data_IF_895410760966
#
_entry.id   IF_895410760966
#
_cell.length_a   1.000
_cell.length_b   1.000
_cell.length_c   1.000
_cell.angle_alpha   90.00
_cell.angle_beta   90.00
_cell.angle_gamma   90.00
#
_symmetry.space_group_name_H-M   'P 1'
#
loop_
_entity.id
_entity.type
_entity.pdbx_description
1 polymer ?
#
# COMPACT_ATOMS: atom_id res chain seq x y z
N UNK A 1 -11.09 44.66 -51.40
CA UNK A 1 -9.30 43.31 -51.04
C UNK A 1 -9.25 43.12 -49.65
N UNK A 2 -10.26 44.36 -48.27
CA UNK A 2 -9.81 44.18 -47.09
C UNK A 2 -10.45 43.09 -46.59
N UNK A 3 -11.40 42.55 -46.82
CA UNK A 3 -12.22 41.60 -46.34
C UNK A 3 -11.58 39.59 -46.22
N UNK A 4 -10.27 39.83 -46.99
CA UNK A 4 -9.61 38.52 -46.81
C UNK A 4 -8.67 38.43 -45.68
N UNK A 5 -8.28 39.35 -45.23
CA UNK A 5 -7.03 39.50 -44.72
C UNK A 5 -7.63 39.50 -43.05
N UNK A 6 -8.71 39.90 -42.70
CA UNK A 6 -9.53 39.96 -41.32
C UNK A 6 -10.46 39.03 -41.25
N UNK A 7 -10.60 38.00 -42.17
CA UNK A 7 -11.04 36.42 -42.14
C UNK A 7 -10.20 35.67 -41.56
N UNK A 8 -8.99 35.20 -42.45
CA UNK A 8 -7.67 35.26 -42.05
C UNK A 8 -7.44 34.94 -40.14
N UNK A 9 -7.51 36.29 -40.00
CA UNK A 9 -6.78 36.65 -38.76
C UNK A 9 -8.21 36.10 -37.92
N UNK A 10 -9.22 36.32 -37.89
CA UNK A 10 -10.35 35.27 -36.96
C UNK A 10 -9.70 34.29 -36.93
N UNK A 11 -9.59 32.98 -38.01
CA UNK A 11 -9.59 31.95 -38.08
C UNK A 11 -8.35 31.28 -37.70
N UNK A 12 -7.02 32.28 -37.33
CA UNK A 12 -6.06 31.63 -36.75
C UNK A 12 -6.31 31.74 -34.90
N UNK A 13 -7.42 33.04 -34.52
CA UNK A 13 -7.85 33.00 -33.28
C UNK A 13 -8.11 31.96 -32.90
N UNK A 14 -9.72 31.19 -33.86
CA UNK A 14 -10.28 30.01 -33.42
C UNK A 14 -9.75 28.87 -33.27
N UNK A 15 -8.77 28.32 -34.17
CA UNK A 15 -7.58 27.60 -34.33
C UNK A 15 -6.92 27.65 -32.88
N UNK A 16 -6.44 28.73 -32.54
CA UNK A 16 -5.54 28.51 -31.05
C UNK A 16 -6.50 28.14 -30.06
N UNK A 17 -7.64 28.68 -30.07
CA UNK A 17 -8.51 28.44 -28.87
C UNK A 17 -8.95 27.43 -28.53
N UNK A 18 -9.00 26.36 -30.37
CA UNK A 18 -9.23 24.69 -30.34
C UNK A 18 -8.45 24.40 -29.95
N UNK A 19 -7.33 24.78 -30.01
CA UNK A 19 -5.70 24.08 -29.90
C UNK A 19 -5.42 23.82 -28.33
N UNK A 20 -6.17 25.10 -27.49
CA UNK A 20 -6.12 25.60 -26.31
C UNK A 20 -7.01 24.62 -25.58
N UNK A 21 -8.51 24.45 -26.09
CA UNK A 21 -9.44 23.60 -25.55
C UNK A 21 -9.10 21.83 -25.65
N UNK A 22 -8.51 21.44 -26.57
CA UNK A 22 -8.27 20.28 -27.13
C UNK A 22 -6.71 19.80 -25.59
N UNK A 23 -5.97 20.85 -25.51
CA UNK A 23 -5.05 20.40 -24.44
C UNK A 23 -5.37 20.45 -23.35
N UNK A 24 -6.22 21.31 -22.69
CA UNK A 24 -7.07 21.14 -21.84
C UNK A 24 -7.85 19.71 -21.42
N UNK A 25 -8.39 19.44 -22.87
CA UNK A 25 -9.23 18.35 -22.48
C UNK A 25 -8.29 17.08 -22.17
N UNK A 26 -7.32 17.15 -23.30
CA UNK A 26 -6.46 15.87 -22.83
C UNK A 26 -5.61 15.98 -21.94
N UNK A 27 -5.44 16.78 -21.22
CA UNK A 27 -4.63 16.79 -19.56
C UNK A 27 -5.61 16.73 -19.01
N UNK A 28 -7.10 16.93 -18.76
CA UNK A 28 -8.06 16.20 -17.57
C UNK A 28 -8.21 14.84 -17.91
N UNK A 29 -7.96 14.06 -19.11
CA UNK A 29 -7.86 12.51 -19.25
C UNK A 29 -6.87 12.27 -18.32
N UNK A 30 -5.82 12.74 -18.32
CA UNK A 30 -4.06 12.04 -17.60
C UNK A 30 -4.32 12.67 -16.52
N UNK A 31 -4.74 13.94 -16.00
CA UNK A 31 -4.89 13.80 -14.42
C UNK A 31 -5.40 12.66 -14.12
N UNK A 32 -6.95 12.97 -14.28
CA UNK A 32 -7.64 12.13 -13.50
C UNK A 32 -6.95 10.56 -13.47
N UNK A 33 -6.24 9.69 -14.72
CA UNK A 33 -5.79 8.80 -14.34
C UNK A 33 -4.75 8.93 -13.06
N UNK A 34 -3.72 9.88 -12.92
CA UNK A 34 -2.51 9.82 -12.18
C UNK A 34 -3.58 9.92 -10.81
N UNK A 35 -4.63 10.26 -10.83
CA UNK A 35 -5.40 11.12 -9.65
C UNK A 35 -5.85 9.53 -8.91
N UNK A 36 -6.33 9.13 -10.12
CA UNK A 36 -7.26 7.53 -9.45
C UNK A 36 -5.91 6.35 -9.27
N UNK A 37 -5.04 6.60 -9.57
CA UNK A 37 -3.95 5.55 -9.14
C UNK A 37 -3.35 5.79 -7.76
N UNK A 38 -3.37 7.24 -7.46
CA UNK A 38 -2.91 7.82 -6.29
C UNK A 38 -4.09 7.68 -4.96
N UNK A 39 -5.41 7.63 -5.33
CA UNK A 39 -6.29 7.33 -4.69
C UNK A 39 -6.17 5.73 -4.33
N UNK A 40 -5.90 4.94 -5.42
CA UNK A 40 -5.94 3.36 -5.34
C UNK A 40 -5.01 2.96 -4.38
N UNK A 41 -3.44 3.73 -4.63
CA UNK A 41 -2.43 3.66 -3.94
C UNK A 41 -2.78 3.83 -2.79
N UNK A 42 -3.29 4.42 -2.00
CA UNK A 42 -3.20 5.35 -0.23
C UNK A 42 -4.58 4.55 0.41
N UNK A 43 -5.46 4.10 -0.57
CA UNK A 43 -6.52 3.53 0.16
C UNK A 43 -6.01 1.89 0.39
N UNK A 44 -5.37 1.22 -0.67
CA UNK A 44 -5.13 0.02 -0.72
C UNK A 44 -3.36 0.02 0.90
N UNK A 45 -3.02 1.21 0.75
CA UNK A 45 -1.17 1.35 1.54
C UNK A 45 -1.96 1.33 2.96
N UNK A 46 -2.91 2.34 3.08
CA UNK A 46 -3.32 2.37 4.27
C UNK A 46 -4.50 1.76 5.58
N UNK A 47 -5.60 1.53 4.09
CA UNK A 47 -6.85 0.34 5.14
C UNK A 47 -6.08 -1.21 5.06
N UNK A 48 -5.20 -1.33 4.36
CA UNK A 48 -4.67 -2.85 4.38
C UNK A 48 -3.95 -2.75 5.36
N UNK A 49 -2.84 -2.28 5.23
CA UNK A 49 -1.69 -2.47 5.83
C UNK A 49 -1.76 -2.41 7.44
N UNK A 50 -2.57 -1.35 8.04
CA UNK A 50 -2.96 -1.48 9.48
C UNK A 50 -3.68 -2.68 9.98
N UNK A 51 -5.01 -3.11 9.04
CA UNK A 51 -5.34 -4.04 9.48
C UNK A 51 -4.45 -5.24 9.30
N UNK A 52 -3.55 -5.20 8.11
CA UNK A 52 -2.41 -6.84 8.39
C UNK A 52 -1.78 -6.36 9.77
N UNK A 53 -1.30 -5.00 10.30
CA UNK A 53 -0.49 -4.81 11.65
C UNK A 53 -1.08 -5.24 12.62
N UNK A 54 -2.48 -5.27 12.76
CA UNK A 54 -3.39 -5.63 13.61
C UNK A 54 -3.49 -7.54 13.73
N UNK A 55 -3.34 -7.92 12.84
CA UNK A 55 -3.42 -9.38 12.72
C UNK A 55 -1.81 -10.11 13.21
N UNK A 56 -1.22 -9.37 12.46
CA UNK A 56 0.69 -9.46 12.92
C UNK A 56 0.22 -9.54 14.69
N UNK A 57 0.19 -8.31 15.62
CA UNK A 57 0.16 -8.11 16.41
C UNK A 57 -0.94 -9.19 17.37
N UNK A 58 -2.13 -9.29 16.96
CA UNK A 58 -2.86 -10.19 17.66
C UNK A 58 -2.38 -11.42 17.65
N UNK A 59 -1.72 -12.13 16.44
CA UNK A 59 -0.78 -13.42 16.59
C UNK A 59 0.18 -12.87 17.49
N UNK A 60 1.09 -12.47 17.69
CA UNK A 60 2.12 -12.10 18.98
C UNK A 60 1.99 -12.21 20.16
N UNK A 61 0.59 -11.24 20.24
CA UNK A 61 -0.27 -11.87 21.87
C UNK A 61 -0.61 -13.14 22.07
N UNK A 62 -1.13 -13.58 21.36
CA UNK A 62 -1.48 -15.02 21.09
C UNK A 62 -0.37 -15.85 21.26
N UNK A 63 0.15 -15.83 20.96
CA UNK A 63 1.92 -16.88 21.24
C UNK A 63 2.64 -16.16 22.30
N UNK A 64 2.21 -15.22 22.64
CA UNK A 64 2.90 -14.75 24.32
C UNK A 64 2.39 -15.20 25.44
N UNK A 65 0.70 -15.08 25.20
CA UNK A 65 0.45 -15.82 25.71
C UNK A 65 0.72 -17.80 26.16
N UNK A 66 0.32 -17.82 24.90
CA UNK A 66 0.42 -19.47 25.15
C UNK A 66 1.83 -19.97 25.80
N UNK A 67 3.07 -19.16 24.97
CA UNK A 67 4.19 -19.53 25.63
C UNK A 67 4.29 -19.38 27.28
N UNK A 68 3.39 -18.22 27.58
CA UNK A 68 3.70 -17.34 29.35
C UNK A 68 3.02 -18.44 30.36
N UNK A 69 1.94 -19.41 29.80
CA UNK A 69 0.65 -20.31 30.10
C UNK A 69 1.65 -21.64 30.69
N UNK A 70 2.68 -21.98 29.65
CA UNK A 70 3.50 -22.93 29.56
C UNK A 70 4.64 -22.93 30.62
N UNK A 71 5.08 -21.50 30.38
CA UNK A 71 6.29 -21.60 31.15
C UNK A 71 6.08 -21.09 32.72
N UNK A 72 4.90 -20.79 33.06
CA UNK A 72 4.68 -20.72 33.97
C UNK A 72 4.18 -22.29 35.17
N UNK A 73 4.57 -23.39 34.47
CA UNK A 73 3.59 -24.51 35.40
C UNK A 73 4.91 -25.24 36.11
N UNK A 74 4.76 -25.14 37.20
CA UNK A 74 6.19 -25.83 38.27
C UNK A 74 5.87 -27.21 38.01
N UNK A 75 4.60 -27.93 38.24
CA UNK A 75 4.52 -29.76 37.73
C UNK A 75 3.44 -30.10 36.63
N UNK A 76 3.83 -31.25 36.38
CA UNK A 76 2.85 -32.10 35.40
C UNK A 76 1.55 -31.64 35.60
N UNK A 77 1.00 -31.56 36.87
CA UNK A 77 -0.49 -31.27 36.88
C UNK A 77 -0.92 -30.00 36.36
N UNK A 78 0.09 -29.08 36.48
CA UNK A 78 -0.04 -27.74 35.77
C UNK A 78 -0.22 -27.88 34.46
N UNK A 79 0.98 -28.43 33.91
CA UNK A 79 1.18 -28.56 32.84
C UNK A 79 0.28 -28.98 31.97
N UNK A 80 -0.69 -30.19 32.64
CA UNK A 80 -2.12 -30.79 32.15
C UNK A 80 -2.90 -29.83 32.27
N UNK A 81 -3.09 -29.39 32.86
CA UNK A 81 -4.39 -28.99 33.30
C UNK A 81 -4.20 -26.90 32.34
N UNK A 82 -3.53 -27.01 31.58
CA UNK A 82 -3.23 -25.38 30.52
C UNK A 82 -2.87 -26.03 29.40
N UNK A 83 -3.56 -27.51 29.10
CA UNK A 83 -3.64 -28.16 27.72
C UNK A 83 -4.67 -27.49 26.82
N UNK A 84 -5.89 -27.33 27.39
CA UNK A 84 -6.72 -26.87 26.52
C UNK A 84 -7.03 -25.59 26.09
N UNK A 85 -6.12 -24.45 27.23
CA UNK A 85 -5.93 -22.98 26.39
C UNK A 85 -5.20 -22.85 25.70
N UNK A 86 -3.70 -23.61 25.99
CA UNK A 86 -3.18 -23.58 25.07
C UNK A 86 -3.45 -23.98 23.04
N UNK A 87 -4.28 -25.18 23.10
CA UNK A 87 -4.74 -25.47 22.35
C UNK A 87 -6.02 -24.54 21.63
N UNK A 88 -6.81 -24.10 22.67
CA UNK A 88 -7.84 -22.78 22.08
C UNK A 88 -7.12 -21.16 21.67
N UNK A 89 -5.84 -20.91 22.19
CA UNK A 89 -4.91 -19.52 21.14
C UNK A 89 -4.34 -20.28 20.21
N UNK A 90 -4.19 -21.35 20.08
CA UNK A 90 -3.69 -22.21 18.80
C UNK A 90 -4.93 -21.76 17.74
N UNK A 91 -5.91 -22.45 17.81
CA UNK A 91 -6.87 -22.39 17.04
C UNK A 91 -7.68 -20.65 16.68
N UNK A 92 -7.04 -20.01 17.85
CA UNK A 92 -7.24 -18.30 17.70
C UNK A 92 -6.18 -17.73 16.81
N UNK A 93 -5.01 -18.45 17.06
CA UNK A 93 -4.04 -18.13 16.08
C UNK A 93 -4.58 -18.30 14.24
N UNK A 94 -4.91 -19.65 14.03
CA UNK A 94 -5.20 -20.42 13.19
C UNK A 94 -6.60 -19.78 12.12
N UNK A 95 -7.37 -19.21 13.35
CA UNK A 95 -8.32 -18.22 12.28
C UNK A 95 -8.00 -16.72 12.11
N UNK A 96 -7.09 -16.12 12.66
CA UNK A 96 -6.36 -15.05 12.53
C UNK A 96 -5.84 -14.89 11.19
N UNK A 97 -5.00 -15.92 11.19
CA UNK A 97 -4.52 -16.61 9.74
C UNK A 97 -5.03 -16.32 9.26
N UNK A 98 -6.26 -16.94 8.68
CA UNK A 98 -7.55 -17.03 7.92
C UNK A 98 -8.51 -15.83 7.50
N UNK A 99 -8.35 -15.16 8.53
CA UNK A 99 -8.35 -13.91 7.85
C UNK A 99 -7.40 -12.92 6.91
N UNK A 100 -6.51 -12.84 7.74
CA UNK A 100 -5.39 -12.52 7.00
C UNK A 100 -4.96 -12.59 5.60
N UNK A 101 -5.18 -14.07 5.21
CA UNK A 101 -5.18 -14.30 3.96
C UNK A 101 -6.28 -13.75 2.91
N UNK A 102 -7.46 -13.05 3.53
CA UNK A 102 -8.27 -12.74 2.79
C UNK A 102 -7.67 -10.86 2.50
N UNK A 103 -6.92 -10.62 2.72
CA UNK A 103 -6.32 -9.07 2.62
C UNK A 103 -5.77 -9.16 1.29
N UNK A 104 -5.42 -7.99 1.16
CA UNK A 104 -4.03 -7.66 0.24
C UNK A 104 -2.61 -8.04 0.31
N UNK A 105 -2.56 -9.11 -0.34
CA UNK A 105 -1.24 -9.56 -0.31
C UNK A 105 -0.66 -9.30 -1.14
N UNK A 106 0.80 -8.92 -1.38
CA UNK A 106 1.92 -9.18 -2.16
C UNK A 106 2.53 -10.49 -2.19
N UNK A 107 3.05 -10.89 -3.68
CA UNK A 107 3.32 -11.87 -4.14
C UNK A 107 4.33 -12.42 -2.71
N UNK A 108 5.37 -11.74 -2.33
CA UNK A 108 6.64 -11.60 -0.82
C UNK A 108 5.39 -12.14 0.05
N UNK A 109 4.77 -11.29 0.32
CA UNK A 109 3.92 -11.30 1.73
C UNK A 109 2.84 -12.59 1.52
N UNK A 110 2.42 -13.40 0.42
CA UNK A 110 2.12 -14.36 0.15
C UNK A 110 2.83 -15.54 0.30
N UNK A 111 3.69 -15.90 0.09
CA UNK A 111 4.65 -16.81 0.15
C UNK A 111 5.00 -16.44 1.88
N UNK A 112 5.58 -15.87 2.48
CA UNK A 112 6.04 -15.88 3.91
C UNK A 112 4.67 -16.34 4.80
N UNK A 113 3.60 -15.84 4.43
CA UNK A 113 2.63 -16.14 5.03
C UNK A 113 1.84 -17.08 5.16
N UNK A 114 2.14 -17.86 3.78
CA UNK A 114 2.16 -19.25 3.72
C UNK A 114 3.14 -20.67 4.33
N UNK A 115 4.15 -19.79 4.37
CA UNK A 115 5.44 -20.94 5.13
C UNK A 115 5.35 -20.56 6.51
N UNK A 116 4.57 -19.42 6.93
CA UNK A 116 4.13 -19.38 8.48
C UNK A 116 3.05 -20.07 8.72
N UNK A 117 1.85 -19.60 8.18
CA UNK A 117 0.92 -20.97 8.15
C UNK A 117 1.01 -22.26 8.20
N UNK A 118 2.14 -22.94 7.55
CA UNK A 118 2.83 -24.27 7.47
C UNK A 118 3.06 -24.68 8.54
N UNK A 119 3.94 -24.20 9.22
CA UNK A 119 5.18 -24.07 10.49
C UNK A 119 3.87 -24.13 11.87
N UNK A 120 3.01 -23.08 11.57
CA UNK A 120 1.97 -23.21 12.81
C UNK A 120 0.88 -24.58 12.33
N UNK A 121 0.22 -24.97 11.24
CA UNK A 121 -0.57 -25.40 11.10
C UNK A 121 -0.28 -27.46 11.04
N UNK A 122 0.79 -27.35 10.51
CA UNK A 122 1.28 -28.92 10.21
C UNK A 122 2.84 -29.33 11.19
N UNK A 123 3.51 -28.35 11.74
CA UNK A 123 4.79 -28.33 12.39
C UNK A 123 4.72 -28.33 13.96
N UNK A 124 3.61 -27.49 13.97
CA UNK A 124 3.29 -27.24 15.60
C UNK A 124 2.68 -28.30 15.77
N UNK A 125 2.60 -29.69 16.01
CA UNK A 125 1.47 -30.55 16.54
C UNK A 125 1.27 -30.61 18.32
N UNK A 126 0.67 -29.55 18.31
CA UNK A 126 0.00 -28.77 19.88
C UNK A 126 -0.08 -29.70 21.01
N UNK A 127 -1.19 -30.77 20.42
CA UNK A 127 -1.86 -31.90 21.33
C UNK A 127 -0.44 -33.26 21.22
N UNK A 128 0.68 -32.91 20.54
CA UNK A 128 1.63 -34.11 21.05
C UNK A 128 2.64 -33.54 22.36
N UNK A 129 2.77 -32.09 22.42
CA UNK A 129 3.32 -31.57 23.69
C UNK A 129 2.69 -32.03 24.78
N UNK A 130 1.62 -32.74 24.87
CA UNK A 130 0.64 -33.32 26.07
C UNK A 130 0.40 -34.51 26.35
N UNK A 131 1.03 -35.56 25.19
CA UNK A 131 1.12 -36.87 25.49
C UNK A 131 2.16 -37.24 26.00
N UNK A 132 1.65 -38.70 26.50
CA UNK A 132 2.68 -39.78 27.28
C UNK A 132 3.43 -38.81 28.50
N UNK A 133 2.64 -38.43 29.46
CA UNK A 133 3.61 -36.99 29.97
C UNK A 133 3.24 -38.30 31.50
N UNK A 134 2.39 -38.51 31.42
CA UNK A 134 1.65 -39.38 33.09
C UNK A 134 3.18 -40.74 33.23
N UNK A 135 4.41 -40.55 32.74
CA UNK A 135 4.74 -41.93 33.23
C UNK A 135 6.18 -41.12 33.82
N UNK A 136 6.77 -40.20 33.59
CA UNK A 136 8.02 -39.79 34.18
C UNK A 136 7.63 -38.09 34.09
N UNK A 137 8.44 -37.57 35.38
CA UNK A 137 8.67 -35.77 35.43
C UNK A 137 9.95 -35.23 34.37
N UNK A 138 10.78 -36.43 34.07
CA UNK A 138 11.43 -35.89 32.76
C UNK A 138 10.88 -36.20 31.37
N UNK A 139 9.61 -36.40 30.80
CA UNK A 139 8.99 -36.36 30.57
C UNK A 139 8.66 -34.41 30.09
N UNK A 140 7.33 -34.17 31.25
CA UNK A 140 7.32 -33.13 31.62
C UNK A 140 8.47 -31.92 31.31
N UNK A 141 9.39 -31.94 31.90
CA UNK A 141 10.60 -31.15 31.42
C UNK A 141 10.96 -30.89 30.02
N UNK A 142 11.46 -32.37 29.12
CA UNK A 142 11.51 -32.33 27.69
C UNK A 142 10.36 -31.80 26.66
N UNK A 143 9.24 -31.86 27.81
CA UNK A 143 8.13 -31.39 26.74
C UNK A 143 7.78 -29.72 26.83
N UNK A 144 8.21 -29.11 27.45
CA UNK A 144 8.60 -28.30 27.96
C UNK A 144 9.47 -27.65 26.99
N UNK A 145 10.70 -27.97 27.09
CA UNK A 145 11.60 -27.61 26.55
C UNK A 145 11.65 -27.98 25.13
N UNK A 146 10.75 -28.85 24.49
CA UNK A 146 10.38 -29.11 23.06
C UNK A 146 9.38 -27.50 22.76
N UNK A 147 8.24 -27.95 23.50
CA UNK A 147 7.68 -26.58 23.26
C UNK A 147 8.62 -25.02 23.10
N UNK A 148 9.11 -24.86 24.01
CA UNK A 148 9.42 -23.54 24.38
C UNK A 148 10.48 -23.18 23.03
N UNK A 149 11.34 -24.25 22.45
CA UNK A 149 12.35 -24.41 21.28
C UNK A 149 11.45 -24.31 19.80
N UNK A 150 10.71 -24.94 19.94
CA UNK A 150 9.56 -24.82 18.20
C UNK A 150 8.83 -23.32 18.30
N UNK A 151 8.47 -22.80 19.69
CA UNK A 151 8.28 -21.52 19.76
C UNK A 151 9.32 -20.40 19.17
N UNK A 152 10.49 -20.57 19.74
CA UNK A 152 11.19 -19.87 19.34
C UNK A 152 11.56 -19.80 17.69
N UNK A 153 11.07 -20.25 16.40
CA UNK A 153 11.16 -20.89 15.56
C UNK A 153 9.76 -19.85 15.23
N UNK A 154 8.87 -19.93 15.04
CA UNK A 154 7.49 -19.10 15.14
C UNK A 154 7.47 -17.89 15.60
N UNK A 155 8.03 -17.06 16.72
CA UNK A 155 8.54 -16.00 16.85
C UNK A 155 9.24 -15.04 15.84
N UNK A 156 10.88 -16.49 15.37
CA UNK A 156 11.26 -15.35 14.37
C UNK A 156 10.44 -15.69 13.25
N UNK A 157 9.86 -16.49 12.90
CA UNK A 157 9.27 -16.34 11.19
C UNK A 157 8.62 -15.16 11.59
N UNK A 158 7.44 -15.06 12.67
CA UNK A 158 6.13 -13.99 12.85
C UNK A 158 7.12 -12.73 12.50
N UNK A 159 8.65 -12.70 13.01
CA UNK A 159 8.90 -11.13 12.69
C UNK A 159 10.25 -10.77 11.70
N UNK A 160 10.27 -12.17 10.79
CA UNK A 160 10.35 -11.86 9.11
C UNK A 160 9.18 -11.20 8.55
N UNK A 161 8.11 -11.76 8.99
CA UNK A 161 7.03 -11.33 8.27
C UNK A 161 6.90 -9.83 7.76
N UNK A 162 6.46 -9.55 9.22
CA UNK A 162 6.36 -8.23 9.64
C UNK A 162 7.32 -7.54 9.76
N UNK A 163 9.08 -8.31 9.28
CA UNK A 163 9.76 -6.61 8.31
C UNK A 163 9.81 -7.06 7.09
N UNK A 164 9.39 -7.58 6.55
CA UNK A 164 8.62 -7.79 5.21
C UNK A 164 7.46 -6.91 4.95
N UNK A 165 6.53 -7.02 5.66
CA UNK A 165 5.26 -5.89 5.89
C UNK A 165 6.05 -4.33 5.80
N UNK A 166 6.82 -4.48 6.76
CA UNK A 166 7.06 -2.99 6.80
C UNK A 166 8.16 -2.31 5.50
N UNK A 167 8.56 -3.63 4.81
CA UNK A 167 9.59 -3.24 3.69
C UNK A 167 8.99 -3.11 2.44
N UNK A 168 7.79 -4.09 2.33
CA UNK A 168 6.44 -3.40 1.44
C UNK A 168 5.70 -2.33 1.04
N UNK A 169 5.36 -2.44 2.62
CA UNK A 169 4.42 -0.50 2.60
C UNK A 169 5.46 0.49 2.75
N UNK A 170 7.00 0.32 2.71
CA UNK A 170 7.65 1.36 2.45
C UNK A 170 7.90 1.84 0.29
N UNK A 171 7.58 0.38 0.21
CA UNK A 171 7.94 0.40 -1.51
C UNK A 171 7.05 1.12 -1.83
N UNK A 172 5.25 0.72 -1.36
CA UNK A 172 4.08 1.54 -1.72
C UNK A 172 3.99 2.84 -1.51
N UNK A 173 4.30 3.41 -0.58
CA UNK A 173 4.73 4.73 0.07
C UNK A 173 5.64 5.48 -1.06
N UNK A 174 6.63 4.55 -1.94
CA UNK A 174 7.46 5.70 -2.11
C UNK A 174 7.13 5.30 -3.85
N UNK A 175 6.19 4.96 -4.17
CA UNK A 175 5.76 4.43 -5.25
C UNK A 175 4.32 5.84 -5.00
N UNK A 176 4.03 5.63 -4.35
CA UNK A 176 3.05 7.62 -4.18
C UNK A 176 3.59 8.89 -4.13
N UNK A 177 5.04 8.50 -3.54
CA UNK A 177 5.89 9.85 -3.94
C UNK A 177 6.26 10.38 -5.14
N UNK A 178 6.25 9.02 -6.19
CA UNK A 178 7.03 9.21 -7.61
C UNK A 178 5.77 9.40 -8.40
N UNK A 179 4.51 8.76 -8.17
CA UNK A 179 3.39 9.43 -8.79
C UNK A 179 3.21 10.92 -8.30
N UNK A 180 3.21 11.42 -7.28
CA UNK A 180 3.08 12.78 -7.19
C UNK A 180 4.26 13.88 -7.90
N UNK A 181 5.53 13.37 -7.02
CA UNK A 181 6.46 13.84 -8.27
C UNK A 181 6.67 14.01 -9.56
N UNK A 182 6.07 13.01 -10.18
CA UNK A 182 5.43 13.20 -12.02
C UNK A 182 4.51 14.26 -12.20
N UNK A 183 3.68 14.14 -11.17
CA UNK A 183 2.13 14.88 -11.58
C UNK A 183 2.53 16.06 -11.44
N UNK A 184 3.49 16.60 -10.26
CA UNK A 184 3.98 18.33 -9.86
C UNK A 184 4.72 18.46 -10.97
N UNK A 185 5.87 17.56 -11.71
CA UNK A 185 7.06 17.91 -12.85
C UNK A 185 5.87 18.12 -13.63
N UNK A 186 4.72 17.91 -14.49
CA UNK A 186 3.70 18.22 -15.35
C UNK A 186 3.15 19.36 -15.28
N UNK A 187 2.93 19.59 -13.79
CA UNK A 187 1.89 20.65 -13.72
C UNK A 187 3.37 22.19 -14.31
N UNK A 188 3.91 22.01 -13.18
CA UNK A 188 5.20 23.09 -13.79
C UNK A 188 5.40 23.42 -15.16
N UNK A 189 4.95 22.48 -15.92
CA UNK A 189 5.56 22.68 -17.46
C UNK A 189 4.28 23.06 -18.19
N UNK A 190 3.36 23.05 -17.59
CA UNK A 190 2.04 23.21 -17.98
C UNK A 190 1.89 24.96 -17.88
N UNK A 191 2.14 25.03 -16.35
CA UNK A 191 2.45 26.91 -16.38
C UNK A 191 3.26 27.59 -17.58
N UNK A 192 3.98 26.86 -17.85
CA UNK A 192 5.38 27.50 -18.25
C UNK A 192 4.90 27.73 -20.07
N UNK A 193 3.91 26.69 -20.56
CA UNK A 193 3.35 26.84 -21.61
C UNK A 193 1.94 27.51 -21.54
N UNK A 194 1.28 27.47 -20.35
CA UNK A 194 0.13 28.51 -20.71
C UNK A 194 0.68 30.04 -20.66
N UNK A 195 2.02 30.12 -20.06
CA UNK A 195 2.39 31.70 -19.94
C UNK A 195 2.87 32.57 -21.00
N UNK A 196 3.43 30.75 -21.79
CA UNK A 196 3.95 31.20 -23.43
C UNK A 196 2.53 31.69 -24.50
N UNK A 197 2.10 30.92 -24.53
CA UNK A 197 0.72 31.25 -24.87
C UNK A 197 -0.17 32.55 -24.79
N UNK A 198 -0.30 33.13 -23.46
CA UNK A 198 -0.70 34.06 -23.16
C UNK A 198 -0.21 35.16 -23.95
N UNK A 199 1.28 34.76 -23.91
CA UNK A 199 2.48 35.99 -24.55
C UNK A 199 1.83 35.94 -26.15
N UNK A 200 1.47 34.58 -27.04
CA UNK A 200 1.60 35.03 -28.12
C UNK A 200 -0.01 35.53 -28.45
N UNK A 201 -1.04 35.12 -27.71
CA UNK A 201 -2.27 35.66 -27.68
C UNK A 201 -2.33 37.60 -27.59
N UNK A 202 -1.27 37.96 -26.58
CA UNK A 202 -1.07 39.17 -26.14
C UNK A 202 -0.86 39.74 -27.34
N UNK A 203 0.18 39.56 -28.17
CA UNK A 203 1.04 39.74 -29.27
C UNK A 203 0.14 39.75 -30.52
N UNK A 204 -0.37 38.86 -30.99
CA UNK A 204 -1.66 38.72 -32.20
C UNK A 204 -2.91 39.98 -31.85
N UNK A 205 -2.96 39.98 -30.70
CA UNK A 205 -3.89 41.11 -30.33
C UNK A 205 -3.72 42.96 -30.58
N UNK A 206 -2.38 42.50 -30.11
CA UNK A 206 -1.68 44.13 -29.93
C UNK A 206 -1.33 43.98 -31.84
N UNK A 207 -0.92 43.22 -32.46
CA UNK A 207 -0.46 43.59 -33.60
C UNK A 207 -1.75 43.80 -34.80
N UNK A 208 -3.00 43.23 -34.13
CA UNK A 208 -4.53 43.63 -34.76
C UNK A 208 -4.91 44.97 -34.87
N UNK A 209 -3.86 45.22 -33.05
CA UNK A 209 -4.57 46.96 -33.19
C UNK A 209 -3.76 47.86 -33.74
N UNK A 210 -2.74 47.57 -34.10
CA UNK A 210 -1.47 48.37 -35.26
C UNK A 210 -2.34 48.48 -36.61
N UNK A 211 -2.53 47.55 -37.11
CA UNK A 211 -3.51 47.74 -38.18
C UNK A 211 -4.37 48.98 -38.21
N UNK A 212 -5.29 49.45 -37.33
CA UNK A 212 -7.04 49.67 -37.29
C UNK A 212 -5.67 51.45 -37.46
N UNK A 213 -4.89 52.02 -36.83
CA UNK A 213 -3.81 52.90 -36.56
C UNK A 213 -3.73 53.58 -37.84
N UNK A 214 -2.93 52.85 -38.61
CA UNK A 214 -2.24 52.91 -40.13
C UNK A 214 -3.25 53.81 -41.19
N UNK A 215 -4.53 53.61 -40.98
CA UNK A 215 -5.60 53.86 -41.98
C UNK A 215 -6.16 55.66 -42.14
N UNK A 216 -5.74 56.29 -40.54
CA UNK A 216 -6.64 57.60 -40.52
C UNK A 216 -5.52 58.82 -41.00
N UNK A 217 -4.30 58.54 -41.61
CA UNK A 217 -3.64 59.88 -41.92
C UNK A 217 -3.14 59.50 -43.24
N UNK A 218 -3.91 60.11 -44.63
CA UNK A 218 -3.79 60.70 -45.61
C UNK A 218 -4.64 61.62 -46.29
N UNK A 219 -4.61 62.59 -47.13
CA UNK A 219 -5.63 64.03 -46.37
C UNK A 219 -6.86 63.67 -47.24
#
# INVERSE_FOLDING_TARGET
>A
MKGKTFFSFKTKIAIALILILFLIFAKSLVDKSNVDELEASFVTVYEDRLVVQDYIFNITELLFRMRLVVANTESIEQYLAVKNQVIDYHEQILAIITGFERTYLTPKEEQYLNDFKQLVSEKLEIQSYFSNLETSEKNYENSVLRFNSDFERVFNDLRELSKIQLLEGKKLANLSYRIKARSDIWLQFEYAVLFILLIIISMLIYSSRGFKDGEKIKP
#
